data_IF_082026277692
#
_entry.id   IF_082026277692
#
_cell.length_a   1.000
_cell.length_b   1.000
_cell.length_c   1.000
_cell.angle_alpha   90.00
_cell.angle_beta   90.00
_cell.angle_gamma   90.00
#
_symmetry.space_group_name_H-M   'P 1'
#
loop_
_entity.id
_entity.type
_entity.pdbx_description
1 polymer ?
#
# COMPACT_ATOMS: atom_id res chain seq x y z
N UNK A 1 -12.61 -8.47 -7.43
CA UNK A 1 -11.21 -8.65 -6.35
C UNK A 1 -11.83 -8.18 -5.34
N UNK A 2 -12.34 -6.63 -5.08
CA UNK A 2 -12.79 -6.26 -3.55
C UNK A 2 -13.16 -6.95 -2.67
N UNK A 3 -14.68 -7.53 -3.27
CA UNK A 3 -15.56 -8.64 -2.51
C UNK A 3 -15.00 -10.24 -2.35
N UNK A 4 -13.80 -10.52 -3.13
CA UNK A 4 -13.36 -11.79 -2.55
C UNK A 4 -12.54 -11.78 -1.78
N UNK A 5 -11.13 -10.42 -1.63
CA UNK A 5 -10.47 -10.63 -0.67
C UNK A 5 -11.63 -10.59 0.60
N UNK A 6 -12.39 -9.84 0.81
CA UNK A 6 -13.10 -10.10 2.02
C UNK A 6 -13.78 -11.06 2.34
N UNK A 7 -14.16 -12.24 1.22
CA UNK A 7 -14.11 -13.66 1.71
C UNK A 7 -13.03 -14.37 2.06
N UNK A 8 -12.19 -14.16 1.73
CA UNK A 8 -11.27 -15.04 2.32
C UNK A 8 -10.27 -14.12 3.14
N UNK A 9 -10.69 -12.77 3.61
CA UNK A 9 -10.09 -12.18 4.61
C UNK A 9 -11.69 -12.11 5.84
N UNK A 10 -12.10 -12.69 6.54
CA UNK A 10 -12.77 -12.57 7.43
C UNK A 10 -12.72 -11.48 8.38
N UNK A 11 -13.23 -10.44 8.35
CA UNK A 11 -12.60 -8.90 9.52
C UNK A 11 -13.85 -8.30 9.95
N UNK A 12 -13.76 -7.85 10.95
CA UNK A 12 -14.99 -6.72 11.31
C UNK A 12 -14.12 -5.69 11.30
N UNK A 13 -12.92 -4.68 11.06
CA UNK A 13 -13.36 -3.15 10.53
C UNK A 13 -11.93 -3.74 8.80
N UNK A 14 -12.24 -2.79 7.85
CA UNK A 14 -11.86 -2.29 6.84
C UNK A 14 -11.75 -1.06 6.44
N UNK A 15 -10.70 -0.47 5.69
CA UNK A 15 -10.84 0.84 5.18
C UNK A 15 -9.77 0.61 3.61
N UNK A 16 -10.51 1.53 2.95
CA UNK A 16 -9.79 1.47 1.29
C UNK A 16 -9.00 2.97 1.91
N UNK A 17 -8.01 2.97 1.61
CA UNK A 17 -6.83 3.99 2.06
C UNK A 17 -6.29 4.44 0.54
N UNK A 18 -6.17 5.90 0.10
CA UNK A 18 -5.73 6.36 -1.56
C UNK A 18 -5.43 7.25 -1.15
N UNK A 19 -4.23 7.57 -2.33
CA UNK A 19 -3.24 8.89 -1.97
C UNK A 19 -4.43 10.63 -2.68
N UNK A 20 -4.06 11.65 -1.57
CA UNK A 20 -5.02 13.10 -1.98
C UNK A 20 -4.98 13.49 -3.11
N UNK A 21 -5.51 14.29 -3.55
CA UNK A 21 -5.48 14.99 -4.79
C UNK A 21 -4.19 16.39 -4.38
N UNK A 22 -3.31 16.78 -5.33
CA UNK A 22 -2.54 17.54 -5.74
C UNK A 22 -0.96 17.02 -4.41
N UNK A 23 -0.36 17.92 -3.79
CA UNK A 23 1.14 17.29 -3.28
C UNK A 23 1.03 17.09 -2.23
N UNK A 24 2.14 16.33 -1.71
CA UNK A 24 2.44 15.62 -0.86
C UNK A 24 3.24 16.50 0.01
N UNK A 25 3.31 16.08 1.36
CA UNK A 25 4.67 16.86 2.16
C UNK A 25 6.05 16.20 1.54
N UNK A 26 5.76 15.58 1.08
CA UNK A 26 7.39 14.85 0.31
C UNK A 26 7.90 15.62 -0.84
N UNK A 27 6.73 16.62 -1.72
CA UNK A 27 7.15 17.24 -3.00
C UNK A 27 7.45 18.80 -2.24
N UNK A 28 6.95 18.91 -1.27
CA UNK A 28 7.74 20.31 -0.02
C UNK A 28 8.96 20.24 0.02
N UNK A 29 9.55 18.75 0.67
CA UNK A 29 10.88 18.50 0.89
C UNK A 29 12.02 18.56 -0.82
N UNK A 30 11.26 17.54 -1.56
CA UNK A 30 12.12 17.22 -2.77
C UNK A 30 11.27 17.54 -3.59
N UNK A 31 11.72 19.00 -4.19
CA UNK A 31 10.54 19.25 -5.79
C UNK A 31 10.20 18.25 -6.56
N UNK A 32 11.50 17.42 -6.65
CA UNK A 32 11.60 16.21 -8.28
C UNK A 32 10.63 15.19 -7.53
N UNK A 33 10.63 14.81 -6.66
CA UNK A 33 9.62 13.59 -6.04
C UNK A 33 8.60 13.47 -6.87
N UNK A 34 8.86 12.33 -7.54
CA UNK A 34 8.00 11.70 -8.46
C UNK A 34 7.83 12.51 -9.63
N UNK A 35 8.65 13.71 -9.55
CA UNK A 35 8.10 14.24 -11.53
C UNK A 35 8.57 13.46 -12.49
N UNK A 36 9.21 12.39 -12.50
CA UNK A 36 9.26 11.17 -14.05
C UNK A 36 8.32 10.92 -14.06
N UNK A 37 7.30 10.66 -12.96
CA UNK A 37 6.42 9.59 -13.33
C UNK A 37 5.57 10.16 -14.57
N UNK A 38 4.90 9.63 -15.09
CA UNK A 38 3.65 10.01 -16.36
C UNK A 38 2.50 10.10 -15.68
N UNK A 39 1.53 10.79 -16.55
CA UNK A 39 0.34 11.36 -16.22
C UNK A 39 -0.79 10.40 -16.22
N UNK A 40 -1.67 10.02 -15.29
CA UNK A 40 -2.49 9.15 -15.27
C UNK A 40 -3.67 8.98 -16.54
N UNK A 41 -3.55 7.62 -17.11
CA UNK A 41 -4.38 7.70 -18.63
C UNK A 41 -5.76 8.51 -18.45
N UNK A 42 -5.91 8.64 -19.09
CA UNK A 42 -7.41 9.53 -18.74
C UNK A 42 -8.82 8.70 -18.84
N UNK A 43 -8.48 7.88 -19.73
CA UNK A 43 -9.30 6.31 -19.36
C UNK A 43 -9.55 5.65 -18.02
N UNK A 44 -8.50 6.22 -17.30
CA UNK A 44 -8.27 5.45 -15.72
C UNK A 44 -8.92 6.57 -15.59
N UNK A 45 -8.38 7.95 -15.36
CA UNK A 45 -9.14 9.09 -14.82
C UNK A 45 -10.44 9.01 -14.81
N UNK A 46 -11.47 8.97 -15.51
CA UNK A 46 -12.57 8.99 -15.62
C UNK A 46 -13.41 8.00 -15.20
N UNK A 47 -12.72 6.33 -14.79
CA UNK A 47 -13.38 5.80 -13.82
C UNK A 47 -12.83 6.13 -12.37
N UNK A 48 -12.06 6.81 -11.71
CA UNK A 48 -11.68 7.08 -10.66
C UNK A 48 -12.83 7.45 -9.92
N UNK A 49 -14.15 7.96 -9.88
CA UNK A 49 -15.18 8.52 -9.50
C UNK A 49 -15.74 7.21 -9.24
N UNK A 50 -16.09 6.48 -10.44
CA UNK A 50 -16.80 5.10 -9.91
C UNK A 50 -15.98 4.39 -8.98
N UNK A 51 -15.34 4.05 -9.21
CA UNK A 51 -14.50 3.16 -8.20
C UNK A 51 -14.38 3.71 -6.77
N UNK A 52 -14.75 5.34 -6.73
CA UNK A 52 -14.92 5.38 -5.00
C UNK A 52 -16.31 5.33 -4.84
N UNK A 53 -17.03 5.65 -5.40
CA UNK A 53 -18.93 5.45 -5.61
C UNK A 53 -19.00 3.49 -5.37
N UNK A 54 -18.31 2.77 -5.98
CA UNK A 54 -18.41 1.62 -5.97
C UNK A 54 -17.85 1.44 -4.40
N UNK A 55 -17.19 1.45 -3.88
CA UNK A 55 -16.48 1.00 -2.33
C UNK A 55 -17.37 1.55 -1.80
N UNK A 56 -17.26 2.99 -1.78
CA UNK A 56 -18.75 3.32 -0.54
C UNK A 56 -20.04 2.68 -0.78
N UNK A 57 -20.53 2.19 -1.30
CA UNK A 57 -21.73 1.22 -1.52
C UNK A 57 -21.73 0.18 -1.10
N UNK A 58 -20.07 -0.68 -0.74
CA UNK A 58 -20.12 -1.59 -0.30
C UNK A 58 -19.84 -1.62 1.11
N UNK A 59 -20.18 -0.52 1.70
CA UNK A 59 -19.70 0.29 2.86
C UNK A 59 -18.61 0.28 3.95
N UNK A 60 -17.64 0.50 2.53
CA UNK A 60 -16.34 0.56 2.91
C UNK A 60 -16.01 1.76 3.18
N UNK A 61 -15.41 2.17 4.67
CA UNK A 61 -14.77 3.78 4.97
C UNK A 61 -13.50 3.89 3.84
N UNK A 62 -13.73 5.44 3.41
CA UNK A 62 -12.85 5.63 2.17
C UNK A 62 -11.61 6.66 3.06
N UNK A 63 -10.63 6.32 2.98
CA UNK A 63 -9.90 7.33 3.64
C UNK A 63 -8.41 8.12 2.85
N UNK A 64 -8.79 9.36 2.80
CA UNK A 64 -8.01 10.65 2.26
C UNK A 64 -7.68 11.11 3.09
N UNK A 65 -6.00 11.49 3.26
CA UNK A 65 -5.75 12.24 4.04
C UNK A 65 -4.64 13.80 3.47
N UNK A 66 -5.33 14.97 3.04
CA UNK A 66 -4.62 16.00 2.44
C UNK A 66 -2.95 15.92 2.61
N UNK A 67 -2.30 16.23 1.92
CA UNK A 67 -0.83 16.23 1.86
C UNK A 67 0.09 14.76 2.15
N UNK A 68 -0.41 13.77 2.81
CA UNK A 68 -0.29 12.94 2.79
C UNK A 68 -0.59 11.50 2.19
N UNK A 69 0.22 10.27 1.69
CA UNK A 69 0.42 9.74 0.67
C UNK A 69 -0.41 8.75 1.49
N UNK A 70 -1.59 7.62 0.59
CA UNK A 70 -1.74 6.01 0.87
C UNK A 70 -0.51 5.68 1.85
N UNK A 71 0.33 5.57 1.27
CA UNK A 71 1.32 4.46 2.34
C UNK A 71 1.45 4.98 3.46
N UNK A 72 2.06 6.35 3.86
CA UNK A 72 1.81 7.02 5.47
C UNK A 72 1.07 6.61 6.11
N UNK A 73 0.01 6.44 5.35
CA UNK A 73 -1.61 6.65 6.40
C UNK A 73 -1.68 4.96 6.19
N UNK A 74 -1.99 4.13 5.81
CA UNK A 74 -1.66 2.80 5.90
C UNK A 74 -0.68 2.09 6.81
N UNK A 75 0.94 2.88 6.61
CA UNK A 75 1.47 2.44 7.79
C UNK A 75 1.41 2.94 9.25
N UNK A 76 0.75 3.85 9.66
CA UNK A 76 0.45 4.62 10.18
C UNK A 76 -1.14 3.71 11.14
N UNK A 77 -1.84 3.53 10.31
CA UNK A 77 -2.67 2.96 10.94
C UNK A 77 -2.35 1.40 11.21
N UNK A 78 -1.55 0.60 10.43
CA UNK A 78 -1.26 -0.37 10.40
C UNK A 78 -0.69 -0.30 12.35
N UNK A 79 0.60 0.53 12.34
CA UNK A 79 1.19 0.43 13.59
C UNK A 79 -0.17 0.66 14.51
N UNK A 80 -0.89 1.45 14.58
CA UNK A 80 -1.95 1.88 15.87
C UNK A 80 -2.72 0.61 16.29
N UNK A 81 -2.92 0.00 14.74
CA UNK A 81 -4.18 -1.64 14.96
C UNK A 81 -3.25 -2.48 15.81
N UNK A 82 -1.81 -2.55 15.26
CA UNK A 82 -0.71 -3.62 16.19
C UNK A 82 -0.85 -3.32 17.65
N UNK A 83 -1.09 -2.12 18.09
CA UNK A 83 -0.58 -1.77 19.06
C UNK A 83 -2.22 -1.76 20.57
N UNK A 84 -2.79 -1.75 19.40
CA UNK A 84 -4.27 -1.77 20.15
C UNK A 84 -4.65 -3.61 20.22
N UNK A 85 -3.52 -4.55 19.84
CA UNK A 85 -4.06 -5.96 19.75
C UNK A 85 -4.30 -6.53 18.23
N UNK A 86 -5.00 -5.68 17.40
CA UNK A 86 -5.48 -6.21 15.89
C UNK A 86 -4.60 -7.04 15.21
N UNK A 87 -4.72 -8.19 14.58
CA UNK A 87 -4.13 -8.29 13.34
C UNK A 87 -4.03 -8.09 12.28
N UNK A 88 -3.28 -7.33 11.75
CA UNK A 88 -3.50 -6.97 9.98
C UNK A 88 -3.33 -7.39 8.87
N UNK A 89 -4.20 -7.21 8.03
CA UNK A 89 -4.10 -7.97 6.51
C UNK A 89 -3.62 -6.29 5.84
N UNK A 90 -2.67 -6.07 4.93
CA UNK A 90 -2.57 -5.16 4.00
C UNK A 90 -2.99 -5.89 2.58
N UNK A 91 -4.12 -5.64 2.03
CA UNK A 91 -4.15 -5.61 0.79
C UNK A 91 -3.71 -4.81 -0.29
N UNK A 92 -2.29 -4.93 -1.17
CA UNK A 92 -1.36 -4.36 -2.33
C UNK A 92 -0.83 -5.31 -3.05
N UNK A 93 -0.16 -4.78 -3.83
CA UNK A 93 0.68 -4.75 -4.91
C UNK A 93 2.27 -4.41 -4.64
N UNK A 94 2.44 -3.66 -3.98
CA UNK A 94 3.88 -2.68 -3.67
C UNK A 94 4.34 -3.68 -2.53
N UNK A 95 5.38 -3.66 -3.30
CA UNK A 95 6.79 -4.20 -2.19
C UNK A 95 7.40 -3.78 -1.08
N UNK A 96 7.12 -2.38 -1.37
CA UNK A 96 7.18 -1.52 0.21
C UNK A 96 6.71 -1.74 1.34
N UNK A 97 5.87 -2.14 1.35
CA UNK A 97 4.93 -2.62 2.70
C UNK A 97 5.40 -3.98 3.07
N UNK A 98 6.34 -4.85 2.75
CA UNK A 98 7.09 -5.67 2.74
C UNK A 98 7.63 -5.41 4.65
N UNK A 99 8.22 -4.02 4.40
CA UNK A 99 8.86 -3.85 5.44
C UNK A 99 8.07 -3.38 6.95
N UNK A 100 6.44 -3.79 6.62
CA UNK A 100 5.64 -3.53 8.10
C UNK A 100 5.26 -4.78 7.85
N UNK A 101 5.45 -6.05 7.51
CA UNK A 101 5.31 -7.78 7.94
C UNK A 101 5.88 -7.76 9.13
N UNK A 102 5.12 -8.28 9.77
CA UNK A 102 5.28 -9.48 11.20
C UNK A 102 4.74 -10.05 11.41
N UNK A 103 4.73 -11.03 12.67
CA UNK A 103 3.89 -11.70 13.47
C UNK A 103 2.34 -11.42 13.27
N UNK A 104 2.01 -10.04 13.45
CA UNK A 104 0.65 -9.30 13.83
C UNK A 104 0.54 -8.69 12.14
N UNK A 105 1.02 -8.67 11.48
CA UNK A 105 1.18 -8.27 9.82
C UNK A 105 1.30 -9.15 8.66
N UNK A 106 0.16 -9.38 7.89
CA UNK A 106 0.50 -9.92 6.55
C UNK A 106 0.02 -9.00 5.46
N UNK A 107 0.56 -9.05 4.60
CA UNK A 107 0.24 -9.01 2.88
C UNK A 107 -0.15 -10.03 2.14
N UNK A 108 -1.42 -9.36 1.50
CA UNK A 108 -1.88 -9.79 0.42
C UNK A 108 -1.50 -9.25 -1.15
N UNK A 109 -0.96 -9.84 -2.17
CA UNK A 109 -1.06 -9.42 -3.36
C UNK A 109 -2.45 -9.75 -4.40
N UNK A 110 -3.18 -9.32 -4.48
CA UNK A 110 -4.35 -9.58 -5.37
C UNK A 110 -4.18 -9.24 -6.94
N UNK A 111 -3.26 -9.03 -7.55
CA UNK A 111 -3.34 -8.14 -8.80
C UNK A 111 -3.03 -9.68 -9.58
N UNK A 112 -2.51 -10.89 -8.89
CA UNK A 112 -2.27 -12.05 -9.52
C UNK A 112 -3.43 -12.59 -9.97
N UNK A 113 -3.58 -14.08 -10.35
CA UNK A 113 -4.82 -15.08 -10.78
C UNK A 113 -4.81 -15.21 -9.18
N UNK A 114 -3.70 -15.63 -8.18
CA UNK A 114 -4.45 -16.12 -7.58
C UNK A 114 -3.72 -14.82 -6.15
N UNK A 115 -4.73 -15.02 -5.12
CA UNK A 115 -4.09 -13.79 -3.87
C UNK A 115 -2.89 -14.76 -3.81
N UNK A 116 -1.58 -13.76 -3.49
CA UNK A 116 -0.48 -14.47 -2.82
C UNK A 116 0.11 -13.56 -1.58
N UNK A 117 0.41 -14.46 -0.28
CA UNK A 117 0.26 -14.47 0.94
C UNK A 117 1.70 -14.09 1.38
N UNK A 118 2.31 -12.87 1.68
CA UNK A 118 3.37 -12.82 2.29
C UNK A 118 3.46 -12.55 4.25
N UNK A 119 3.83 -13.55 4.50
CA UNK A 119 4.75 -13.80 6.13
C UNK A 119 5.95 -13.09 6.09
N UNK A 120 6.58 -12.86 7.11
CA UNK A 120 7.92 -13.00 7.82
C UNK A 120 8.76 -13.95 6.78
N UNK A 121 8.82 -15.25 6.74
CA UNK A 121 9.14 -15.96 5.82
C UNK A 121 9.15 -15.98 4.30
N UNK A 122 8.01 -15.42 3.99
CA UNK A 122 7.58 -15.24 2.73
C UNK A 122 8.31 -14.03 1.73
N UNK A 123 8.56 -12.89 3.27
CA UNK A 123 9.43 -11.66 2.67
C UNK A 123 10.82 -11.79 2.73
N UNK A 124 11.34 -13.18 3.35
CA UNK A 124 13.02 -13.76 3.14
C UNK A 124 12.73 -14.41 2.51
N UNK A 125 12.12 -15.17 2.25
CA UNK A 125 12.39 -16.17 1.06
C UNK A 125 12.19 -15.10 -0.65
N UNK A 126 11.58 -14.00 -0.30
CA UNK A 126 11.42 -13.52 -2.00
C UNK A 126 12.39 -12.38 -2.02
N UNK A 127 12.95 -11.83 -0.94
CA UNK A 127 13.70 -10.31 -1.39
C UNK A 127 14.79 -10.84 -0.97
N UNK A 128 15.52 -12.20 -0.12
CA UNK A 128 16.54 -12.73 0.47
C UNK A 128 16.85 -11.71 1.66
N UNK A 129 16.40 -11.00 2.54
CA UNK A 129 16.30 -10.75 3.56
C UNK A 129 15.11 -10.35 4.13
N UNK A 130 15.20 -10.36 6.12
CA UNK A 130 14.17 -10.14 6.49
C UNK A 130 13.18 -8.76 6.71
N UNK A 131 12.33 -8.83 7.07
CA UNK A 131 10.92 -7.35 7.05
C UNK A 131 11.99 -6.10 7.33
N UNK A 132 12.51 -6.33 8.69
CA UNK A 132 13.09 -5.24 9.39
C UNK A 132 14.62 -4.40 8.41
N UNK A 133 14.50 -5.31 7.11
CA UNK A 133 15.87 -5.05 6.84
C UNK A 133 15.45 -4.62 4.89
N UNK A 134 13.86 -5.14 4.51
CA UNK A 134 13.18 -4.16 3.55
C UNK A 134 13.84 -2.75 3.63
N UNK A 135 13.93 -1.95 4.22
CA UNK A 135 14.17 -0.66 4.11
C UNK A 135 15.76 -0.34 3.57
N UNK A 136 16.50 -0.88 4.07
CA UNK A 136 18.02 -1.02 3.54
C UNK A 136 18.20 -1.74 2.30
N UNK A 137 17.72 -2.86 2.26
CA UNK A 137 16.69 -3.54 1.08
C UNK A 137 17.08 -2.49 -0.34
N UNK A 138 15.64 -1.66 -0.13
CA UNK A 138 15.37 -0.75 -0.85
C UNK A 138 16.34 0.41 -1.37
N UNK A 139 16.65 0.84 -0.33
CA UNK A 139 17.91 1.85 -0.08
C UNK A 139 19.17 1.72 -1.35
N UNK A 140 19.50 0.64 -1.31
CA UNK A 140 21.00 0.23 -1.62
C UNK A 140 20.42 -0.50 -3.26
N UNK A 141 19.24 -1.18 -3.44
CA UNK A 141 18.75 -1.98 -4.33
C UNK A 141 18.11 -0.69 -5.60
N UNK A 142 17.91 0.29 -5.08
CA UNK A 142 16.81 1.65 -5.52
C UNK A 142 15.47 0.97 -6.13
N UNK A 143 14.31 2.11 -6.26
CA UNK A 143 13.65 1.84 -7.36
C UNK A 143 13.68 2.02 -8.68
N UNK A 144 13.62 0.77 -9.85
CA UNK A 144 13.38 1.14 -11.20
C UNK A 144 12.98 2.52 -11.90
N UNK A 145 11.53 2.95 -10.87
CA UNK A 145 10.85 4.43 -10.80
C UNK A 145 11.81 5.84 -10.53
N UNK A 146 12.71 5.60 -9.75
CA UNK A 146 13.64 6.42 -8.87
C UNK A 146 14.55 6.50 -9.28
N UNK A 147 15.53 5.79 -10.33
CA UNK A 147 16.83 5.23 -10.49
C UNK A 147 17.52 6.36 -11.37
N UNK A 148 16.84 7.56 -11.15
CA UNK A 148 18.01 8.80 -11.80
C UNK A 148 18.92 9.65 -10.26
N UNK A 149 18.96 8.94 -9.38
CA UNK A 149 19.75 9.58 -8.11
C UNK A 149 20.78 8.30 -7.66
N UNK A 150 21.70 8.06 -8.75
CA UNK A 150 23.05 7.48 -8.86
C UNK A 150 23.78 7.96 -9.56
#
# INVERSE_FOLDING_TARGET
MLRVLMKDVPTDYVACVVDPKGKTFRSEIYPDYKANRPPMPEDLSVQIPLIFEGVQKEGIPFLQVPGIEADDTIGTLTKKAVEEGFNVVIATGDKDFAQLVNDNVLLVNTMGKDNSWLNSEGVEKKFGVPPEKIIDFLALMGDKIDLSLI
#
